data_IF_657729363639
#
_entry.id   IF_657729363639
#
_cell.length_a   1.000
_cell.length_b   1.000
_cell.length_c   1.000
_cell.angle_alpha   90.00
_cell.angle_beta   90.00
_cell.angle_gamma   90.00
#
_symmetry.space_group_name_H-M   'P 1'
#
loop_
_entity.id
_entity.type
_entity.pdbx_description
1 polymer ?
#
# COMPACT_ATOMS: atom_id res chain seq x y z
N UNK A 1 54.11 31.20 -36.69
CA UNK A 1 53.26 32.79 -37.27
C UNK A 1 51.82 31.94 -37.46
N UNK A 2 51.21 30.99 -38.35
CA UNK A 2 50.08 30.16 -38.17
C UNK A 2 49.97 29.29 -37.58
N UNK A 3 50.66 28.28 -37.66
CA UNK A 3 51.08 27.06 -36.26
C UNK A 3 50.89 27.75 -35.06
N UNK A 4 51.49 28.93 -34.40
CA UNK A 4 51.08 29.52 -33.15
C UNK A 4 49.48 30.33 -33.18
N UNK A 5 49.32 30.58 -33.91
CA UNK A 5 48.12 30.87 -33.97
C UNK A 5 46.73 30.01 -34.19
N UNK A 6 47.45 28.71 -34.59
CA UNK A 6 45.93 27.46 -34.55
C UNK A 6 46.31 26.79 -33.33
N UNK A 7 47.30 26.88 -32.83
CA UNK A 7 47.63 26.14 -31.33
C UNK A 7 47.05 26.83 -30.46
N UNK A 8 47.24 28.26 -30.65
CA UNK A 8 46.16 29.20 -29.59
C UNK A 8 44.90 29.29 -29.82
N UNK A 9 44.27 29.07 -31.05
CA UNK A 9 42.63 28.71 -30.90
C UNK A 9 42.14 27.64 -30.46
N UNK A 10 43.04 26.58 -30.75
CA UNK A 10 42.96 24.92 -29.95
C UNK A 10 42.87 24.68 -28.84
N UNK A 11 43.62 26.04 -28.31
CA UNK A 11 43.80 25.68 -26.83
C UNK A 11 42.90 26.75 -25.82
N UNK A 12 42.52 27.66 -26.93
CA UNK A 12 41.02 28.13 -26.19
C UNK A 12 39.51 27.12 -26.30
N UNK A 13 39.93 26.14 -26.77
CA UNK A 13 38.83 25.05 -26.76
C UNK A 13 39.01 24.11 -25.17
N UNK A 14 40.37 24.00 -25.00
CA UNK A 14 40.52 23.45 -23.70
C UNK A 14 39.96 23.67 -22.10
N UNK A 15 39.57 23.27 -21.46
CA UNK A 15 38.84 23.88 -20.59
C UNK A 15 40.28 24.13 -19.17
N UNK A 16 40.14 25.38 -18.52
CA UNK A 16 40.80 25.81 -18.07
C UNK A 16 40.15 25.81 -16.39
N UNK A 17 41.12 24.99 -15.41
CA UNK A 17 40.95 24.86 -13.86
C UNK A 17 41.65 25.95 -13.20
N UNK A 18 41.19 26.84 -12.46
CA UNK A 18 41.41 27.86 -11.83
C UNK A 18 41.12 26.95 -9.78
N UNK A 19 42.00 27.45 -9.15
CA UNK A 19 41.50 27.21 -7.60
C UNK A 19 41.36 28.46 -6.93
N UNK A 20 40.48 28.79 -6.67
CA UNK A 20 40.10 29.91 -5.75
C UNK A 20 39.48 29.85 -4.24
N UNK A 21 40.50 29.92 -3.15
CA UNK A 21 39.83 29.91 -1.46
C UNK A 21 39.87 27.88 -1.53
N UNK A 22 40.96 27.38 -2.42
CA UNK A 22 41.00 25.87 -2.00
C UNK A 22 39.91 25.36 -2.46
N UNK A 23 38.76 25.62 -3.27
CA UNK A 23 38.17 25.15 -4.30
C UNK A 23 38.37 25.19 -6.18
N UNK A 24 38.05 24.33 -6.38
CA UNK A 24 38.61 24.44 -8.25
C UNK A 24 37.26 24.52 -8.68
N UNK A 25 37.84 25.17 -9.82
CA UNK A 25 36.60 26.36 -10.64
C UNK A 25 36.78 25.96 -12.23
N UNK A 26 35.74 25.32 -13.32
CA UNK A 26 36.63 25.42 -14.71
C UNK A 26 35.79 26.48 -15.57
N UNK A 27 36.14 26.72 -15.98
CA UNK A 27 35.64 28.01 -17.26
C UNK A 27 34.90 27.63 -18.42
N UNK A 28 34.65 25.97 -18.19
CA UNK A 28 33.75 25.23 -19.45
C UNK A 28 32.88 24.15 -18.37
N UNK A 29 31.79 24.12 -19.01
CA UNK A 29 31.20 22.56 -18.48
C UNK A 29 31.94 21.48 -18.46
N UNK A 30 32.43 20.55 -17.93
CA UNK A 30 32.99 19.82 -18.01
C UNK A 30 32.15 18.16 -17.84
N UNK A 31 31.90 17.06 -19.02
CA UNK A 31 31.28 15.97 -18.53
C UNK A 31 31.78 14.87 -18.37
N UNK A 32 31.58 14.42 -17.29
CA UNK A 32 32.00 12.91 -16.59
C UNK A 32 31.44 12.00 -18.14
N UNK A 33 32.79 11.32 -18.60
CA UNK A 33 32.88 10.23 -19.62
C UNK A 33 32.87 9.06 -18.89
N UNK A 34 33.44 8.94 -17.82
CA UNK A 34 33.61 7.78 -16.87
C UNK A 34 32.05 7.05 -16.25
N UNK A 35 30.97 7.54 -16.69
CA UNK A 35 29.88 7.10 -15.73
C UNK A 35 29.89 5.41 -16.18
N UNK A 36 29.61 4.84 -14.75
CA UNK A 36 28.86 3.43 -14.65
C UNK A 36 27.12 3.92 -14.43
N UNK A 37 26.63 2.84 -15.44
CA UNK A 37 25.17 3.09 -15.13
C UNK A 37 25.10 2.58 -14.21
N UNK A 38 24.00 2.74 -13.18
CA UNK A 38 23.38 1.70 -11.83
C UNK A 38 22.28 0.63 -13.07
N UNK A 39 21.79 0.02 -12.05
CA UNK A 39 20.65 -1.14 -12.46
C UNK A 39 19.58 -0.81 -11.95
N UNK A 40 18.50 -1.28 -12.65
CA UNK A 40 17.36 -0.56 -12.54
C UNK A 40 17.10 -1.59 -11.06
N UNK A 41 16.31 -0.74 -10.15
CA UNK A 41 15.63 -1.18 -8.53
C UNK A 41 15.01 -2.73 -9.01
N UNK A 42 14.71 -3.93 -8.47
CA UNK A 42 14.06 -5.03 -8.49
C UNK A 42 12.87 -4.91 -7.71
N UNK A 43 11.88 -4.44 -8.60
CA UNK A 43 10.36 -4.63 -7.94
C UNK A 43 9.33 -5.91 -7.18
N UNK A 44 9.06 -5.89 -5.98
CA UNK A 44 8.43 -7.06 -5.32
C UNK A 44 7.41 -6.48 -4.87
N UNK A 45 6.15 -7.75 -4.67
CA UNK A 45 5.04 -7.26 -3.37
C UNK A 45 5.21 -7.81 -2.25
N UNK A 46 6.02 -8.46 -1.58
CA UNK A 46 6.09 -8.83 -0.41
C UNK A 46 7.52 -8.78 0.55
N UNK A 47 7.45 -8.47 1.98
CA UNK A 47 8.67 -8.60 2.78
C UNK A 47 9.34 -9.31 2.78
N UNK A 48 8.99 -10.64 2.90
CA UNK A 48 9.36 -11.65 2.57
C UNK A 48 10.79 -11.94 1.33
N UNK A 49 10.42 -11.38 0.00
CA UNK A 49 11.22 -11.25 -0.79
C UNK A 49 12.17 -10.28 -0.67
N UNK A 50 11.94 -9.51 -0.22
CA UNK A 50 13.07 -8.58 0.22
C UNK A 50 14.26 -9.09 1.18
N UNK A 51 13.60 -9.55 2.56
CA UNK A 51 14.40 -10.35 3.21
C UNK A 51 14.97 -11.50 2.85
N UNK A 52 14.59 -11.94 1.41
CA UNK A 52 15.09 -13.55 1.34
C UNK A 52 16.44 -12.59 0.08
N UNK A 53 15.99 -11.75 -0.39
CA UNK A 53 16.94 -11.11 -1.22
C UNK A 53 18.29 -10.45 -0.60
N UNK A 54 17.69 -9.61 0.21
CA UNK A 54 19.25 -9.28 1.46
C UNK A 54 19.94 -10.74 2.09
N UNK A 55 19.55 -11.54 2.40
CA UNK A 55 20.06 -12.95 2.91
C UNK A 55 21.03 -13.44 1.72
N UNK A 56 20.88 -13.31 0.72
CA UNK A 56 21.28 -14.22 -0.20
C UNK A 56 22.57 -13.16 -1.02
N UNK A 57 22.60 -11.90 -0.40
CA UNK A 57 23.78 -11.21 -0.67
C UNK A 57 24.16 -11.73 -2.26
N UNK A 58 22.93 -11.47 -3.15
CA UNK A 58 23.13 -11.28 -4.67
C UNK A 58 23.35 -9.53 -4.93
N UNK A 59 24.13 -9.46 -6.28
CA UNK A 59 24.19 -8.35 -6.75
C UNK A 59 25.34 -7.32 -6.00
N UNK A 60 26.61 -8.57 -5.40
CA UNK A 60 27.63 -7.97 -4.24
C UNK A 60 27.67 -7.04 -3.94
N UNK A 61 26.09 -7.25 -2.56
CA UNK A 61 25.40 -5.85 -1.52
C UNK A 61 26.47 -5.99 -0.72
N UNK A 62 27.19 -4.52 -0.15
CA UNK A 62 27.76 -4.21 1.28
C UNK A 62 26.82 -4.89 2.16
N UNK A 63 27.77 -5.24 3.04
CA UNK A 63 26.90 -5.30 4.76
C UNK A 63 26.18 -4.38 5.25
N UNK A 64 26.38 -2.96 4.76
CA UNK A 64 25.52 -1.81 4.76
C UNK A 64 24.43 -1.64 4.10
N UNK A 65 23.75 -1.22 3.93
CA UNK A 65 22.24 -1.01 3.09
C UNK A 65 21.28 -0.21 4.19
N UNK A 66 20.71 0.19 3.87
CA UNK A 66 19.72 0.89 4.30
C UNK A 66 18.47 0.78 3.77
N UNK A 67 17.11 -0.12 4.72
CA UNK A 67 15.77 -0.35 4.35
C UNK A 67 14.94 0.86 4.70
N UNK A 68 14.93 1.16 3.76
CA UNK A 68 13.32 2.50 4.16
C UNK A 68 12.18 2.28 4.26
N UNK A 69 11.61 2.23 4.67
CA UNK A 69 10.07 2.14 5.14
C UNK A 69 9.33 3.38 4.40
N UNK A 70 8.95 4.14 3.40
CA UNK A 70 8.34 5.25 2.91
C UNK A 70 6.92 5.06 3.82
N UNK A 71 5.71 3.90 3.27
CA UNK A 71 4.63 3.75 3.56
C UNK A 71 4.05 2.52 4.16
N UNK A 72 2.87 2.51 4.78
CA UNK A 72 2.55 1.07 5.68
C UNK A 72 2.20 0.53 4.22
N UNK A 73 2.58 0.86 3.18
CA UNK A 73 2.30 -0.29 1.77
C UNK A 73 3.82 -0.35 1.12
N UNK A 74 4.56 0.40 0.92
CA UNK A 74 6.06 0.69 0.44
C UNK A 74 7.43 0.51 0.92
N UNK A 75 8.29 -0.37 1.10
CA UNK A 75 9.74 -0.25 1.37
C UNK A 75 10.87 -0.66 0.43
N UNK A 76 11.33 0.19 0.48
CA UNK A 76 13.05 0.42 -0.76
C UNK A 76 13.63 0.00 -0.07
N UNK A 77 14.98 -0.81 -0.77
CA UNK A 77 16.31 -1.02 -0.12
C UNK A 77 17.39 -0.10 -1.07
N UNK A 78 18.39 1.15 -0.34
CA UNK A 78 19.24 1.58 -0.44
C UNK A 78 20.82 0.90 -0.56
N UNK A 79 21.81 1.19 -1.23
CA UNK A 79 23.32 1.61 -0.99
C UNK A 79 23.53 2.41 -0.06
N UNK A 80 24.55 2.65 0.75
CA UNK A 80 25.21 3.74 1.03
C UNK A 80 25.50 4.60 -0.22
N UNK A 81 25.99 5.58 0.15
CA UNK A 81 26.23 7.00 -0.75
C UNK A 81 27.94 6.19 -1.23
N UNK A 82 27.83 6.40 -2.58
CA UNK A 82 28.73 6.24 -3.40
C UNK A 82 30.21 7.69 -3.26
N UNK A 83 30.76 7.41 -4.03
CA UNK A 83 31.99 8.50 -3.88
C UNK A 83 31.24 10.02 -4.64
N UNK A 84 30.02 10.15 -5.29
CA UNK A 84 30.05 11.30 -5.53
C UNK A 84 28.66 11.65 -5.20
N UNK A 85 28.81 10.80 -4.11
CA UNK A 85 27.12 11.17 -3.35
C UNK A 85 25.63 10.50 -3.49
N UNK A 86 25.88 9.75 -4.53
CA UNK A 86 24.38 9.12 -5.10
C UNK A 86 24.24 8.05 -4.00
N UNK A 87 22.59 7.95 -4.15
CA UNK A 87 22.22 6.00 -3.68
C UNK A 87 22.00 4.75 -5.16
N UNK A 88 22.27 3.79 -4.94
CA UNK A 88 21.94 2.96 -6.09
C UNK A 88 20.25 2.28 -5.32
N UNK A 89 19.36 2.49 -5.75
CA UNK A 89 17.76 1.75 -5.59
C UNK A 89 17.89 0.36 -5.60
N UNK A 90 18.26 -0.44 -4.74
CA UNK A 90 18.38 -2.08 -5.22
C UNK A 90 17.13 -2.53 -5.39
N UNK A 91 16.07 -2.19 -4.65
CA UNK A 91 14.62 -2.92 -4.54
C UNK A 91 13.60 -1.90 -3.68
N UNK A 92 12.43 -2.14 -4.79
CA UNK A 92 11.44 -1.40 -4.31
C UNK A 92 10.03 -2.71 -4.03
N UNK A 93 10.04 -2.23 -2.65
CA UNK A 93 8.79 -3.31 -2.50
C UNK A 93 6.99 -2.84 -2.42
N UNK A 94 6.24 -2.70 -3.49
CA UNK A 94 4.72 -2.29 -3.30
C UNK A 94 4.01 -3.78 -2.65
N UNK A 95 3.34 -3.48 -1.57
CA UNK A 95 2.22 -4.37 -1.44
C UNK A 95 1.15 -4.10 -2.16
N UNK A 96 0.60 -5.53 -2.29
CA UNK A 96 -0.43 -5.93 -3.34
C UNK A 96 -1.82 -6.11 -2.27
N UNK A 97 -2.41 -5.05 -2.60
CA UNK A 97 -3.92 -4.79 -1.05
C UNK A 97 -4.76 -5.43 -2.09
N UNK A 98 -6.40 -5.71 -1.85
CA UNK A 98 -7.12 -6.14 -1.86
C UNK A 98 -8.25 -4.58 -1.71
N UNK A 99 -9.04 -4.30 -2.60
CA UNK A 99 -9.42 -3.19 -2.23
C UNK A 99 -11.15 -3.34 -1.59
N UNK A 100 -11.55 -2.99 -0.67
CA UNK A 100 -13.01 -3.18 -0.50
C UNK A 100 -13.59 -1.41 -0.36
N UNK A 101 -14.75 -1.23 -1.21
CA UNK A 101 -15.85 -0.49 -1.54
C UNK A 101 -16.27 0.13 0.19
N UNK A 102 -15.36 0.98 0.87
CA UNK A 102 -16.27 1.64 1.97
C UNK A 102 -16.89 2.05 1.47
N UNK A 103 -18.05 3.30 2.63
CA UNK A 103 -18.75 3.96 2.40
C UNK A 103 -19.82 3.97 1.10
N UNK A 104 -20.23 3.13 0.44
CA UNK A 104 -21.21 2.51 -0.62
C UNK A 104 -21.54 1.05 -0.46
N UNK A 105 -23.10 1.18 -0.03
CA UNK A 105 -23.59 -0.05 -0.62
C UNK A 105 -23.39 -0.39 -1.66
N UNK A 106 -23.10 -1.81 -1.77
CA UNK A 106 -22.92 -3.00 -1.90
C UNK A 106 -23.50 -4.19 -2.01
N UNK A 107 -24.23 -5.14 -3.44
CA UNK A 107 -25.04 -6.08 -2.92
C UNK A 107 -24.53 -7.38 -2.12
N UNK A 108 -25.71 -7.88 -1.03
CA UNK A 108 -25.23 -9.18 -0.37
C UNK A 108 -24.38 -9.66 -0.51
N UNK A 109 -24.11 -10.60 -1.70
CA UNK A 109 -22.62 -11.77 -1.93
C UNK A 109 -21.41 -11.07 -2.01
N UNK A 110 -21.42 -9.79 -2.73
CA UNK A 110 -20.27 -9.08 -3.33
C UNK A 110 -19.77 -8.13 -1.54
N UNK A 111 -20.55 -8.08 -0.63
CA UNK A 111 -20.55 -7.78 0.83
C UNK A 111 -19.43 -9.21 1.44
N UNK A 112 -20.57 -10.10 1.48
CA UNK A 112 -19.71 -11.43 2.39
C UNK A 112 -18.69 -11.75 1.71
N UNK A 113 -18.55 -12.33 0.26
CA UNK A 113 -16.86 -12.52 -0.43
C UNK A 113 -16.12 -11.49 -0.13
N UNK A 114 -16.39 -10.03 0.28
CA UNK A 114 -15.43 -8.72 0.54
C UNK A 114 -14.95 -8.97 1.77
N UNK A 115 -15.75 -9.24 2.98
CA UNK A 115 -15.16 -9.26 4.08
C UNK A 115 -14.70 -10.64 4.54
N UNK A 116 -15.22 -11.48 3.40
CA UNK A 116 -13.83 -12.80 3.82
C UNK A 116 -12.98 -13.02 3.19
N UNK A 117 -12.16 -12.21 2.35
CA UNK A 117 -11.46 -11.93 1.09
C UNK A 117 -10.05 -10.91 1.82
N UNK A 118 -10.89 -9.43 2.03
CA UNK A 118 -10.42 -8.71 2.26
C UNK A 118 -9.70 -7.73 3.82
N UNK A 119 -10.37 -8.58 4.43
CA UNK A 119 -10.09 -8.72 6.12
C UNK A 119 -9.74 -9.66 6.82
N UNK A 120 -8.79 -9.52 7.90
CA UNK A 120 -8.11 -10.20 8.88
C UNK A 120 -9.21 -10.97 9.76
N UNK A 121 -9.66 -12.33 9.46
CA UNK A 121 -10.83 -13.07 10.62
C UNK A 121 -10.69 -12.71 12.03
N UNK A 122 -11.55 -12.29 12.10
CA UNK A 122 -11.96 -11.89 13.96
C UNK A 122 -13.36 -12.08 14.35
N UNK A 123 -13.64 -11.98 15.65
CA UNK A 123 -15.10 -12.00 16.23
C UNK A 123 -15.88 -11.74 15.54
N UNK A 124 -15.40 -9.77 15.46
CA UNK A 124 -16.44 -9.26 14.96
C UNK A 124 -16.56 -9.18 13.71
N UNK A 125 -16.00 -9.79 13.27
CA UNK A 125 -15.96 -10.23 11.30
C UNK A 125 -16.91 -11.47 11.15
N UNK A 126 -16.77 -12.42 12.15
CA UNK A 126 -17.57 -13.55 12.32
C UNK A 126 -19.19 -13.06 12.77
N UNK A 127 -19.06 -12.41 13.86
CA UNK A 127 -20.70 -11.95 14.08
C UNK A 127 -21.34 -10.95 12.85
N UNK A 128 -20.48 -9.93 12.25
CA UNK A 128 -20.97 -9.70 10.87
C UNK A 128 -21.27 -10.06 9.94
N UNK A 129 -20.81 -11.44 9.12
CA UNK A 129 -21.00 -12.51 8.63
C UNK A 129 -22.26 -13.33 8.76
N UNK A 130 -21.88 -13.82 10.00
CA UNK A 130 -23.33 -14.44 10.32
C UNK A 130 -24.63 -13.37 10.80
N UNK A 131 -24.88 -12.36 10.74
CA UNK A 131 -25.82 -11.66 10.18
C UNK A 131 -26.37 -11.13 9.30
N UNK A 132 -25.24 -11.41 8.52
CA UNK A 132 -25.25 -11.24 6.86
C UNK A 132 -26.18 -11.73 6.19
N UNK A 133 -25.26 -12.98 6.54
CA UNK A 133 -26.27 -14.23 6.36
C UNK A 133 -27.67 -14.63 6.75
N UNK A 134 -27.58 -14.09 7.61
CA UNK A 134 -29.34 -14.25 8.13
C UNK A 134 -30.06 -13.39 7.72
N UNK A 135 -29.99 -12.64 7.39
CA UNK A 135 -30.64 -11.10 6.30
C UNK A 135 -30.95 -11.62 5.35
N UNK A 136 -30.04 -12.44 4.51
CA UNK A 136 -30.10 -13.00 3.33
C UNK A 136 -31.28 -13.70 2.97
N UNK A 137 -31.54 -15.07 3.86
CA UNK A 137 -32.15 -16.07 4.17
C UNK A 137 -33.82 -15.83 4.81
N UNK A 138 -33.85 -14.53 5.31
CA UNK A 138 -35.25 -14.23 5.50
C UNK A 138 -35.82 -12.98 5.25
N UNK A 139 -36.89 -12.90 5.21
CA UNK A 139 -38.13 -11.87 5.04
C UNK A 139 -37.71 -10.73 6.44
N UNK A 140 -37.36 -9.30 6.35
CA UNK A 140 -36.96 -8.45 6.91
C UNK A 140 -37.89 -8.11 7.66
N UNK A 141 -38.62 -8.26 8.73
CA UNK A 141 -39.84 -7.95 9.14
C UNK A 141 -40.53 -6.17 9.59
N UNK A 142 -38.86 -6.25 10.69
CA UNK A 142 -38.45 -4.69 11.24
C UNK A 142 -37.14 -4.50 11.42
N UNK A 143 -36.94 -3.26 11.20
CA UNK A 143 -36.22 -2.68 10.79
C UNK A 143 -35.86 -1.37 12.07
N UNK A 144 -34.94 -1.58 13.30
CA UNK A 144 -34.78 -0.62 14.18
C UNK A 144 -32.98 -0.24 14.06
N UNK A 145 -32.92 1.31 13.88
CA UNK A 145 -31.98 2.15 13.47
C UNK A 145 -31.53 3.05 14.97
N UNK A 146 -31.19 2.49 15.84
CA UNK A 146 -31.26 3.69 17.37
C UNK A 146 -29.53 4.34 17.43
N UNK A 147 -28.92 4.38 16.12
CA UNK A 147 -28.12 5.11 16.06
C UNK A 147 -26.55 4.61 16.81
N UNK A 148 -26.69 3.92 17.21
CA UNK A 148 -25.70 2.97 18.62
C UNK A 148 -25.66 1.44 17.82
N UNK A 149 -26.93 0.76 17.30
CA UNK A 149 -27.18 -0.40 16.75
C UNK A 149 -28.05 -0.78 16.12
N UNK A 150 -27.39 -1.76 14.75
CA UNK A 150 -28.20 -2.16 13.66
C UNK A 150 -29.56 -3.26 14.43
N UNK A 151 -30.52 -3.27 14.49
CA UNK A 151 -31.59 -4.42 14.93
C UNK A 151 -32.32 -4.71 13.41
N UNK A 152 -32.16 -5.99 13.37
CA UNK A 152 -33.13 -6.47 11.82
C UNK A 152 -33.93 -7.61 12.78
N UNK A 153 -35.09 -7.75 12.57
CA UNK A 153 -35.85 -8.90 12.66
C UNK A 153 -36.30 -9.73 12.16
N UNK A 154 -35.48 -10.61 11.63
CA UNK A 154 -35.65 -11.74 10.55
C UNK A 154 -37.14 -12.46 10.82
N UNK A 155 -37.71 -12.83 10.03
CA UNK A 155 -38.50 -13.61 9.83
C UNK A 155 -37.87 -15.17 8.99
N UNK A 156 -37.34 -16.35 9.89
CA UNK A 156 -37.29 -17.67 9.04
C UNK A 156 -38.15 -18.89 9.73
N UNK A 157 -38.67 -18.76 8.77
CA UNK A 157 -39.89 -19.94 8.83
C UNK A 157 -41.45 -19.43 9.30
N UNK A 158 -42.11 -20.08 9.53
CA UNK A 158 -43.74 -20.49 9.98
C UNK A 158 -43.39 -20.03 11.31
N UNK A 159 -42.34 -20.07 12.07
CA UNK A 159 -42.54 -20.17 13.63
C UNK A 159 -41.53 -19.51 14.36
N UNK A 160 -40.44 -19.16 13.49
CA UNK A 160 -39.31 -18.59 14.76
C UNK A 160 -38.78 -16.48 14.32
N UNK A 161 -38.97 -15.78 15.45
CA UNK A 161 -38.05 -14.51 15.10
C UNK A 161 -37.17 -14.65 15.83
N UNK A 162 -35.97 -14.53 14.97
CA UNK A 162 -34.67 -14.63 15.11
C UNK A 162 -33.72 -13.00 15.72
N UNK A 163 -33.96 -12.02 16.62
CA UNK A 163 -33.24 -11.00 16.63
C UNK A 163 -31.70 -11.23 16.79
N UNK A 164 -31.19 -10.79 15.23
CA UNK A 164 -30.07 -10.73 15.54
C UNK A 164 -29.38 -8.49 15.40
N UNK A 165 -28.19 -8.81 16.54
CA UNK A 165 -28.33 -7.63 16.57
C UNK A 165 -26.30 -7.69 16.58
N UNK A 166 -25.87 -6.64 15.30
CA UNK A 166 -24.77 -6.47 15.65
C UNK A 166 -24.08 -5.23 16.27
N UNK A 167 -23.16 -5.19 16.78
CA UNK A 167 -22.43 -3.89 17.71
C UNK A 167 -22.14 -3.34 16.69
N UNK A 168 -22.36 -1.13 17.43
CA UNK A 168 -21.86 -0.88 16.49
C UNK A 168 -21.12 0.30 16.99
N UNK A 169 -19.76 0.54 16.96
CA UNK A 169 -19.36 0.05 16.03
C UNK A 169 -18.54 -1.39 15.93
N UNK A 170 -18.56 -2.13 14.89
CA UNK A 170 -17.24 -3.16 14.96
C UNK A 170 -16.16 -2.84 14.33
N UNK A 171 -15.67 -3.85 15.12
CA UNK A 171 -13.76 -3.87 15.00
C UNK A 171 -13.25 -4.15 13.74
N UNK A 172 -12.71 -4.54 13.13
CA UNK A 172 -12.50 -5.14 12.02
C UNK A 172 -10.85 -5.05 11.35
N UNK A 173 -10.35 -5.65 10.79
CA UNK A 173 -8.71 -5.71 10.33
C UNK A 173 -8.50 -5.23 9.43
N UNK A 174 -8.85 -4.69 8.39
CA UNK A 174 -8.72 -5.03 6.55
C UNK A 174 -7.18 -5.02 6.44
N UNK A 175 -7.15 -5.42 5.15
CA UNK A 175 -5.13 -5.36 4.86
C UNK A 175 -5.02 -4.06 4.64
N UNK A 176 -4.55 -3.71 4.87
CA UNK A 176 -3.85 -1.99 4.82
C UNK A 176 -2.13 -1.81 4.52
N UNK A 177 -1.72 -2.94 4.67
CA UNK A 177 -0.07 -2.84 4.38
C UNK A 177 0.26 -4.57 3.96
N UNK A 178 1.39 -5.04 4.10
CA UNK A 178 1.83 -5.83 3.59
C UNK A 178 1.08 -7.16 4.48
N UNK A 179 0.91 -8.36 3.87
CA UNK A 179 -0.28 -9.31 4.68
C UNK A 179 0.63 -10.06 5.47
N UNK A 180 2.03 -9.97 5.66
CA UNK A 180 3.18 -10.57 6.15
C UNK A 180 2.99 -9.81 7.85
N UNK A 181 2.39 -8.81 8.24
CA UNK A 181 2.32 -8.27 9.25
C UNK A 181 1.22 -8.09 9.72
N UNK A 182 1.21 -7.85 11.01
CA UNK A 182 -0.12 -7.24 11.45
C UNK A 182 -1.01 -6.26 10.93
N UNK A 183 -2.34 -6.15 10.40
CA UNK A 183 -3.31 -5.52 10.11
C UNK A 183 -3.48 -4.65 11.20
N UNK A 184 -3.40 -3.39 11.36
CA UNK A 184 -4.01 -2.26 12.13
C UNK A 184 -5.59 -2.60 12.36
N UNK A 185 -6.36 -2.71 12.89
CA UNK A 185 -7.96 -2.84 13.70
C UNK A 185 -8.31 -1.33 13.94
N UNK A 186 -9.76 -1.36 13.03
CA UNK A 186 -10.29 -0.20 13.05
C UNK A 186 -11.97 -0.49 13.31
N UNK A 187 -12.21 0.77 14.07
CA UNK A 187 -13.82 0.62 14.26
C UNK A 187 -14.60 0.82 12.44
N UNK A 188 -16.02 0.55 12.20
CA UNK A 188 -16.71 0.70 11.50
C UNK A 188 -18.04 0.84 11.90
N UNK A 189 -18.57 2.03 11.18
CA UNK A 189 -20.34 1.13 11.38
C UNK A 189 -20.80 0.22 10.22
N UNK A 190 -21.58 -0.50 10.87
CA UNK A 190 -22.32 -0.92 9.43
C UNK A 190 -23.51 -0.75 8.80
N UNK A 191 -23.99 -0.87 7.74
CA UNK A 191 -25.25 -0.25 7.56
C UNK A 191 -26.16 -1.19 6.34
N UNK A 192 -27.47 -0.99 6.54
CA UNK A 192 -28.40 -1.87 6.02
C UNK A 192 -29.31 -0.95 5.02
N UNK A 193 -29.46 -1.51 4.14
CA UNK A 193 -30.68 -1.34 3.11
C UNK A 193 -31.54 -2.11 2.55
N UNK A 194 -32.59 -2.17 2.38
CA UNK A 194 -33.52 -2.81 0.93
C UNK A 194 -33.60 -2.40 -0.05
N UNK A 195 -33.42 -2.46 -1.46
CA UNK A 195 -33.66 -1.99 -2.12
C UNK A 195 -34.85 -2.68 -3.24
N UNK A 196 -35.52 -2.05 -3.86
CA UNK A 196 -36.51 -2.94 -4.09
C UNK A 196 -36.24 -3.60 -5.76
N UNK A 197 -35.28 -3.57 -6.11
CA UNK A 197 -34.79 -4.01 -7.45
C UNK A 197 -33.47 -4.94 -7.25
N UNK A 198 -32.56 -4.16 -6.38
CA UNK A 198 -31.31 -5.10 -5.84
C UNK A 198 -31.15 -5.77 -4.92
N UNK A 199 -32.35 -5.82 -4.08
CA UNK A 199 -32.74 -6.25 -2.75
C UNK A 199 -31.80 -6.12 -1.22
N UNK A 200 -31.44 -6.85 -0.72
CA UNK A 200 -30.51 -6.49 0.59
C UNK A 200 -29.40 -6.16 -0.04
N UNK A 201 -29.07 -4.40 0.51
CA UNK A 201 -27.20 -4.00 0.17
C UNK A 201 -26.68 -3.58 1.67
N UNK A 202 -25.89 -3.74 1.60
CA UNK A 202 -25.00 -3.66 2.76
C UNK A 202 -23.52 -2.55 2.66
N UNK A 203 -23.01 -1.88 3.85
CA UNK A 203 -22.05 -1.04 3.61
C UNK A 203 -21.32 -0.92 4.94
N UNK A 204 -19.61 -0.53 4.99
CA UNK A 204 -19.22 -0.39 5.82
C UNK A 204 -18.59 1.16 6.37
N UNK A 205 -18.92 1.64 6.89
CA UNK A 205 -18.32 2.97 7.18
C UNK A 205 -17.33 3.20 7.61
N UNK A 206 -15.85 3.96 7.54
CA UNK A 206 -15.17 3.67 8.66
C UNK A 206 -15.23 5.28 9.49
N UNK A 207 -14.76 4.76 10.47
CA UNK A 207 -15.10 6.22 11.44
C UNK A 207 -13.58 6.31 12.87
#
# INVERSE_FOLDING_TARGET
>A
MIKEALQYVVGLSEPTINEIDGRQYSDKPLVRIDYIPKAKAIKMTTLRSLVDYIKSKADTMSDQMIVHVVSPTQVNLFSNLDCDRNREYMVEVHAELPEFPFDRFIGHETFLIGVQSKFVPNTDSDLLLKFAGTVESGTITDYGDDGISQKATVKTGVASKADAVIPSPVRLKPYRTFTEVDQPESDFVFRMKEDKYDGVQLSLIHI
#
